data_IF_316061412079
#
_entry.id   IF_316061412079
#
_cell.length_a   1.000
_cell.length_b   1.000
_cell.length_c   1.000
_cell.angle_alpha   90.00
_cell.angle_beta   90.00
_cell.angle_gamma   90.00
#
_symmetry.space_group_name_H-M   'P 1'
#
loop_
_entity.id
_entity.type
_entity.pdbx_description
1 polymer ?
#
# COMPACT_ATOMS: atom_id res chain seq x y z
N UNK A 1 16.85 -12.67 10.36
CA UNK A 1 15.64 -11.61 10.03
C UNK A 1 14.22 -11.70 8.80
N UNK A 2 15.13 -12.03 7.77
CA UNK A 2 13.79 -11.53 6.52
C UNK A 2 12.72 -12.69 6.53
N UNK A 3 13.17 -13.67 6.74
CA UNK A 3 11.95 -14.83 6.92
C UNK A 3 11.16 -14.89 8.08
N UNK A 4 11.84 -14.54 9.32
CA UNK A 4 10.72 -14.07 10.80
C UNK A 4 10.05 -12.97 10.38
N UNK A 5 10.02 -11.54 10.06
CA UNK A 5 9.86 -10.88 9.06
C UNK A 5 8.23 -11.26 8.68
N UNK A 6 9.29 -12.20 7.09
CA UNK A 6 7.61 -12.39 6.68
C UNK A 6 6.92 -13.73 7.48
N UNK A 7 7.34 -14.43 8.43
CA UNK A 7 6.51 -15.42 9.19
C UNK A 7 5.59 -14.86 9.77
N UNK A 8 5.84 -13.74 10.60
CA UNK A 8 5.31 -12.82 11.65
C UNK A 8 4.03 -12.41 10.69
N UNK A 9 4.19 -11.66 10.10
CA UNK A 9 3.64 -10.54 8.54
C UNK A 9 2.47 -11.89 8.49
N UNK A 10 3.05 -12.73 7.63
CA UNK A 10 1.97 -13.71 7.16
C UNK A 10 0.88 -14.50 8.34
N UNK A 11 1.34 -14.81 9.45
CA UNK A 11 1.08 -15.16 10.88
C UNK A 11 -0.16 -14.23 11.06
N UNK A 12 0.38 -13.16 11.17
CA UNK A 12 -0.84 -12.15 11.69
C UNK A 12 -1.68 -12.05 10.81
N UNK A 13 -2.03 -12.11 9.40
CA UNK A 13 -2.61 -11.77 8.85
C UNK A 13 -3.35 -13.09 8.83
N UNK A 14 -3.18 -14.16 8.82
CA UNK A 14 -3.72 -15.45 8.78
C UNK A 14 -4.87 -15.30 10.18
N UNK A 15 -4.13 -15.13 11.23
CA UNK A 15 -4.85 -14.69 12.34
C UNK A 15 -6.50 -13.78 12.33
N UNK A 16 -5.62 -12.54 11.17
CA UNK A 16 -6.43 -11.19 11.16
C UNK A 16 -7.73 -11.77 10.34
N UNK A 17 -7.52 -12.80 9.39
CA UNK A 17 -8.33 -13.32 8.35
C UNK A 17 -9.28 -14.16 8.97
N UNK A 18 -8.86 -14.89 9.86
CA UNK A 18 -9.95 -16.16 10.89
C UNK A 18 -10.45 -15.86 12.02
N UNK A 19 -9.80 -14.84 12.39
CA UNK A 19 -10.30 -14.18 13.61
C UNK A 19 -10.76 -15.02 15.10
N UNK A 20 -9.87 -16.77 14.69
CA UNK A 20 -10.17 -17.91 15.35
C UNK A 20 -8.63 -18.27 16.08
N UNK A 21 -8.74 -18.50 17.37
CA UNK A 21 -7.81 -18.57 17.92
C UNK A 21 -7.47 -20.11 18.69
N UNK A 22 -8.33 -21.10 18.06
CA UNK A 22 -8.21 -22.22 18.50
C UNK A 22 -6.51 -22.58 18.32
N UNK A 23 -6.30 -23.88 19.19
CA UNK A 23 -5.29 -24.52 19.02
C UNK A 23 -4.61 -25.01 17.68
N UNK A 24 -5.46 -25.59 16.71
CA UNK A 24 -5.54 -26.18 15.72
C UNK A 24 -5.02 -25.07 14.71
N UNK A 25 -6.07 -24.04 14.41
CA UNK A 25 -6.08 -22.76 13.73
C UNK A 25 -4.45 -22.56 14.15
N UNK A 26 -3.97 -21.90 14.77
CA UNK A 26 -2.75 -21.55 15.70
C UNK A 26 -1.43 -22.43 14.94
N UNK A 27 -1.51 -23.85 14.62
CA UNK A 27 -0.57 -24.40 14.40
C UNK A 27 -0.69 -24.64 12.97
N UNK A 28 -2.27 -24.76 12.35
CA UNK A 28 -2.20 -24.96 10.90
C UNK A 28 -1.18 -23.79 10.37
N UNK A 29 -2.19 -22.59 10.96
CA UNK A 29 -1.34 -21.10 10.52
C UNK A 29 -0.17 -20.92 10.57
N UNK A 30 0.52 -21.58 11.22
CA UNK A 30 2.26 -21.08 11.75
C UNK A 30 2.89 -22.27 10.60
N UNK A 31 2.41 -23.51 10.35
CA UNK A 31 2.62 -24.09 9.54
C UNK A 31 2.95 -23.48 7.63
N UNK A 32 1.73 -22.91 7.86
CA UNK A 32 1.40 -22.50 6.39
C UNK A 32 2.24 -20.82 6.72
N UNK A 33 2.26 -20.34 7.35
CA UNK A 33 3.44 -19.27 7.63
C UNK A 33 4.88 -19.34 7.11
N UNK A 34 5.31 -20.68 7.93
CA UNK A 34 6.73 -21.15 8.13
C UNK A 34 6.51 -21.73 6.21
N UNK A 35 5.87 -22.18 5.59
CA UNK A 35 6.18 -22.79 4.01
C UNK A 35 6.13 -21.03 2.95
N UNK A 36 5.06 -20.28 3.58
CA UNK A 36 5.05 -19.16 2.85
C UNK A 36 6.27 -18.08 2.66
N UNK A 37 6.67 -18.34 3.97
CA UNK A 37 8.03 -17.28 4.19
C UNK A 37 9.42 -18.03 3.41
N UNK A 38 9.63 -19.60 3.53
CA UNK A 38 10.67 -19.91 3.35
C UNK A 38 10.47 -20.07 1.55
N UNK A 39 9.35 -19.98 0.45
CA UNK A 39 9.16 -19.80 -0.17
C UNK A 39 9.18 -18.27 -0.62
N UNK A 40 8.33 -17.48 -0.23
CA UNK A 40 8.88 -16.08 -1.02
C UNK A 40 9.80 -15.00 -0.48
N UNK A 41 10.37 -15.15 1.08
CA UNK A 41 11.37 -14.66 1.07
C UNK A 41 11.96 -13.52 0.55
N UNK A 42 12.44 -14.53 -0.60
CA UNK A 42 13.83 -13.88 -1.56
C UNK A 42 13.38 -12.69 -2.49
N UNK A 43 11.85 -12.87 -2.53
CA UNK A 43 11.08 -11.97 -3.89
C UNK A 43 10.91 -10.01 -2.55
N UNK A 44 10.08 -10.07 -1.38
CA UNK A 44 9.72 -9.43 -0.85
C UNK A 44 10.46 -8.46 0.05
N UNK A 45 11.67 -8.39 0.44
CA UNK A 45 12.84 -7.64 1.00
C UNK A 45 14.23 -7.82 0.78
N UNK A 46 14.53 -6.91 -0.22
CA UNK A 46 15.70 -6.71 -0.43
C UNK A 46 17.08 -6.29 0.29
N UNK A 47 16.19 -5.19 1.38
CA UNK A 47 17.22 -4.89 2.27
C UNK A 47 16.31 -5.57 3.86
N UNK A 48 16.27 -6.13 4.67
CA UNK A 48 15.88 -6.41 6.00
C UNK A 48 16.37 -6.14 6.93
N UNK A 49 16.67 -4.79 6.74
CA UNK A 49 16.71 -3.74 8.18
C UNK A 49 15.56 -2.78 8.06
N UNK A 50 15.24 -2.48 7.21
CA UNK A 50 13.83 -0.87 6.66
C UNK A 50 12.85 -1.66 7.91
N UNK A 51 12.04 -3.04 7.94
CA UNK A 51 11.21 -3.35 8.46
C UNK A 51 10.84 -3.27 9.88
N UNK A 52 11.58 -2.82 10.71
CA UNK A 52 11.83 -2.81 12.32
C UNK A 52 12.24 -1.58 12.69
N UNK A 53 11.95 -0.62 11.78
CA UNK A 53 11.88 0.94 12.44
C UNK A 53 10.83 1.28 13.06
N UNK A 54 10.49 1.74 13.95
CA UNK A 54 8.96 1.85 14.54
C UNK A 54 8.61 3.36 14.20
N UNK A 55 9.84 4.11 13.75
CA UNK A 55 9.22 5.52 13.23
C UNK A 55 9.08 5.32 12.12
N UNK A 56 8.78 4.41 11.40
CA UNK A 56 8.74 4.15 10.08
C UNK A 56 7.19 3.98 10.07
N UNK A 57 6.31 3.45 10.37
CA UNK A 57 5.25 2.74 11.20
C UNK A 57 4.29 3.99 11.01
N UNK A 58 5.23 5.18 12.47
CA UNK A 58 3.95 6.32 12.28
C UNK A 58 4.04 6.53 11.21
N UNK A 59 5.11 7.24 10.20
CA UNK A 59 4.94 8.26 9.18
C UNK A 59 4.09 7.65 8.19
N UNK A 60 3.70 6.22 7.92
CA UNK A 60 3.18 5.34 7.55
C UNK A 60 1.63 5.76 7.68
N UNK A 61 1.27 5.68 8.98
CA UNK A 61 0.33 6.36 9.38
C UNK A 61 -0.50 7.72 9.50
N UNK A 62 0.08 8.43 10.10
CA UNK A 62 0.33 9.49 9.42
C UNK A 62 0.20 10.25 7.94
N UNK A 63 1.05 9.52 6.88
CA UNK A 63 0.55 9.36 5.30
C UNK A 63 -0.96 8.63 4.99
N UNK A 64 -1.18 7.59 5.54
CA UNK A 64 -3.11 7.32 5.25
C UNK A 64 -3.54 7.91 5.64
N UNK A 65 -3.72 8.70 6.77
CA UNK A 65 -4.56 9.58 7.36
C UNK A 65 -4.78 10.59 6.43
N UNK A 66 -3.63 11.35 5.79
CA UNK A 66 -3.66 12.25 5.11
C UNK A 66 -4.34 11.98 3.76
N UNK A 67 -3.49 10.81 2.57
CA UNK A 67 -4.40 10.02 1.96
C UNK A 67 -5.79 10.07 1.85
N UNK A 68 -6.52 9.62 2.78
CA UNK A 68 -7.56 9.18 3.71
C UNK A 68 -8.61 10.40 3.28
N UNK A 69 -7.92 11.49 4.17
CA UNK A 69 -8.52 12.95 4.20
C UNK A 69 -8.27 13.49 2.04
N UNK A 70 -7.48 13.63 1.55
CA UNK A 70 -6.81 13.85 0.13
C UNK A 70 -8.29 13.00 -0.67
N UNK A 71 -8.21 11.78 -0.52
CA UNK A 71 -9.37 10.75 -1.50
C UNK A 71 -11.12 11.37 -1.23
N UNK A 72 -11.32 11.73 0.25
CA UNK A 72 -12.56 12.43 0.33
C UNK A 72 -12.55 13.56 -0.44
N UNK A 73 -11.67 14.41 0.03
CA UNK A 73 -12.15 15.92 -0.79
C UNK A 73 -12.46 15.84 -2.46
N UNK A 74 -11.23 14.98 -2.85
CA UNK A 74 -10.87 14.82 -4.57
C UNK A 74 -12.19 13.85 -4.76
N UNK A 75 -13.05 13.14 -3.98
CA UNK A 75 -14.34 12.35 -4.34
C UNK A 75 -15.61 13.61 -4.40
N UNK A 76 -15.30 14.55 -3.61
CA UNK A 76 -16.30 15.64 -2.88
C UNK A 76 -16.16 16.46 -4.59
N UNK A 77 -14.86 16.49 -5.17
CA UNK A 77 -14.67 17.79 -6.19
C UNK A 77 -15.23 16.99 -7.49
N UNK A 78 -14.77 15.46 -7.46
CA UNK A 78 -15.49 14.90 -8.60
C UNK A 78 -17.15 14.74 -9.03
N UNK A 79 -17.80 14.74 -7.55
CA UNK A 79 -19.46 14.60 -7.38
C UNK A 79 -19.54 16.10 -7.73
N UNK A 80 -19.07 17.29 -7.47
CA UNK A 80 -19.48 18.43 -7.70
C UNK A 80 -19.22 18.73 -9.23
N UNK A 81 -18.48 18.22 -9.98
CA UNK A 81 -18.21 18.33 -11.28
C UNK A 81 -18.91 17.54 -11.93
N UNK A 82 -19.45 16.46 -12.05
CA UNK A 82 -20.42 16.02 -12.53
C UNK A 82 -21.80 16.07 -12.38
N UNK A 83 -22.32 16.85 -11.00
CA UNK A 83 -23.52 17.75 -10.56
C UNK A 83 -23.51 19.17 -11.62
N UNK A 84 -22.36 19.54 -11.75
CA UNK A 84 -22.40 21.02 -12.13
C UNK A 84 -22.85 20.71 -13.53
N UNK A 85 -24.23 21.35 -14.30
CA UNK A 85 -24.35 21.24 -15.90
C UNK A 85 -23.55 22.29 -16.82
N UNK A 86 -22.26 22.24 -16.42
CA UNK A 86 -21.63 22.60 -17.78
C UNK A 86 -20.31 22.09 -17.88
N UNK A 87 -20.17 20.95 -16.50
CA UNK A 87 -19.06 19.51 -16.40
C UNK A 87 -18.09 20.44 -16.91
N UNK A 88 -17.32 21.18 -15.71
CA UNK A 88 -15.98 22.09 -16.64
C UNK A 88 -14.66 21.23 -16.36
N UNK A 89 -14.47 19.81 -17.27
CA UNK A 89 -13.79 18.46 -17.05
C UNK A 89 -12.55 19.31 -18.47
N UNK A 90 -11.28 19.30 -18.05
CA UNK A 90 -10.19 19.76 -19.10
C UNK A 90 -9.19 18.38 -18.95
N UNK A 91 -9.09 17.51 -19.69
CA UNK A 91 -8.51 16.09 -19.72
C UNK A 91 -6.88 16.97 -20.26
N UNK A 92 -5.50 16.21 -19.85
CA UNK A 92 -4.48 16.63 -19.71
C UNK A 92 -3.73 15.66 -19.14
N UNK A 93 -1.91 15.39 -20.28
CA UNK A 93 -0.74 14.78 -19.60
C UNK A 93 -0.29 15.27 -19.70
N UNK A 94 0.20 15.47 -18.22
CA UNK A 94 1.30 16.26 -17.54
C UNK A 94 2.16 14.80 -17.26
N UNK A 95 3.28 15.16 -17.55
CA UNK A 95 4.83 14.35 -17.10
C UNK A 95 5.48 15.37 -15.80
N UNK A 96 5.65 14.39 -14.73
CA UNK A 96 5.82 14.96 -13.38
C UNK A 96 7.55 14.13 -13.22
N UNK A 97 8.62 14.96 -13.07
CA UNK A 97 9.87 14.81 -12.82
C UNK A 97 10.05 14.16 -10.64
N UNK A 98 10.15 12.81 -10.68
CA UNK A 98 10.25 12.46 -9.49
C UNK A 98 11.50 12.29 -8.88
N UNK A 99 12.00 12.37 -8.14
CA UNK A 99 13.19 12.57 -7.39
C UNK A 99 13.41 11.37 -6.18
N UNK A 100 12.53 10.08 -6.33
CA UNK A 100 12.45 8.53 -5.49
C UNK A 100 13.07 7.81 -6.30
N UNK A 101 14.12 7.16 -5.24
CA UNK A 101 15.25 6.65 -5.50
C UNK A 101 14.87 4.95 -5.37
N UNK A 102 13.13 4.60 -4.93
CA UNK A 102 13.19 3.01 -4.35
C UNK A 102 11.87 2.55 -5.61
N UNK A 103 11.83 1.78 -5.91
CA UNK A 103 10.70 1.49 -6.95
C UNK A 103 9.51 1.28 -6.54
N UNK A 104 9.44 0.61 -5.24
CA UNK A 104 7.91 0.46 -4.14
C UNK A 104 7.87 2.15 -3.40
N UNK A 105 8.52 2.94 -3.52
CA UNK A 105 7.97 4.23 -3.39
C UNK A 105 7.27 5.08 -4.59
N UNK A 106 8.37 4.59 -5.54
CA UNK A 106 7.35 5.38 -6.81
C UNK A 106 5.70 4.42 -7.61
N UNK A 107 6.02 3.24 -6.98
CA UNK A 107 4.80 2.60 -6.94
C UNK A 107 3.61 2.61 -6.23
N UNK A 108 4.07 3.17 -4.75
CA UNK A 108 2.78 3.71 -3.89
C UNK A 108 2.87 5.17 -4.05
N UNK A 109 3.40 6.13 -4.82
CA UNK A 109 3.21 7.45 -4.98
C UNK A 109 2.12 7.34 -6.61
N UNK A 110 2.25 6.72 -7.47
CA UNK A 110 1.43 6.34 -8.61
C UNK A 110 0.27 5.72 -7.97
N UNK A 111 0.03 4.81 -7.49
CA UNK A 111 -0.93 4.33 -6.54
C UNK A 111 -1.83 5.52 -5.58
N UNK A 112 -1.39 6.32 -5.09
CA UNK A 112 -1.53 7.69 -4.61
C UNK A 112 -2.71 8.05 -5.49
N UNK A 113 -1.60 9.01 -6.47
CA UNK A 113 -2.11 9.76 -7.14
C UNK A 113 -3.68 8.94 -8.57
N UNK A 114 -3.44 7.60 -8.59
CA UNK A 114 -4.64 7.01 -8.96
C UNK A 114 -6.35 7.07 -8.45
N UNK A 115 -5.14 6.72 -6.61
CA UNK A 115 -6.88 7.03 -5.76
C UNK A 115 -7.12 7.64 -5.51
N UNK A 116 -6.25 9.18 -5.53
CA UNK A 116 -7.25 10.30 -5.97
C UNK A 116 -7.95 10.60 -7.12
N UNK A 117 -9.67 10.92 -6.79
CA UNK A 117 -10.19 10.65 -8.08
C UNK A 117 -10.22 12.20 -9.47
N UNK A 118 -9.85 11.81 -10.15
CA UNK A 118 -9.78 13.23 -11.49
C UNK A 118 -8.12 12.94 -12.02
N UNK A 119 -7.50 12.11 -11.62
CA UNK A 119 -6.14 11.86 -12.07
C UNK A 119 -6.12 10.26 -11.90
N UNK A 120 -5.07 10.34 -13.02
CA UNK A 120 -4.79 8.51 -13.60
C UNK A 120 -3.05 8.56 -13.37
N UNK A 121 -2.15 7.51 -13.21
CA UNK A 121 -1.11 7.26 -13.70
C UNK A 121 -0.52 6.46 -14.54
N UNK A 122 -0.08 6.73 -16.12
CA UNK A 122 0.00 5.91 -17.56
C UNK A 122 1.28 5.74 -17.41
N UNK A 123 1.99 6.07 -17.10
CA UNK A 123 3.82 5.71 -17.24
C UNK A 123 4.37 6.21 -16.04
N UNK A 124 5.62 5.07 -15.81
CA UNK A 124 6.68 5.37 -14.97
C UNK A 124 8.03 5.03 -15.45
N UNK A 125 8.58 5.85 -16.42
CA UNK A 125 9.97 6.18 -16.98
C UNK A 125 10.48 6.57 -16.34
N UNK A 126 11.51 5.29 -16.24
CA UNK A 126 12.68 4.93 -15.11
C UNK A 126 13.99 5.83 -15.84
#
# INVERSE_FOLDING_TARGET
MRYLALFILTFLFWLLLTLDVSLVNLVVGAVVALITSLLFSKYFFDKGYKFLQLHRYFWLLVYIVILIWECIKANFDVAYRVLHPAMPIKPGIVKVKLNLQSDFARAMLANSITMTPGTIAVDIVG
#
